data_IF_119205574939
#
_entry.id   IF_119205574939
#
_cell.length_a   1.000
_cell.length_b   1.000
_cell.length_c   1.000
_cell.angle_alpha   90.00
_cell.angle_beta   90.00
_cell.angle_gamma   90.00
#
_symmetry.space_group_name_H-M   'P 1'
#
loop_
_entity.id
_entity.type
_entity.pdbx_description
1 polymer ?
#
# COMPACT_ATOMS: atom_id res chain seq x y z
N UNK A 1 -0.63 -35.21 -30.84
CA UNK A 1 0.59 -34.13 -30.67
C UNK A 1 0.44 -33.29 -31.03
N UNK A 2 -0.89 -32.77 -31.41
CA UNK A 2 -1.24 -31.55 -32.24
C UNK A 2 -1.66 -31.12 -30.87
N UNK A 3 -1.81 -31.80 -29.93
CA UNK A 3 -3.15 -31.36 -28.71
C UNK A 3 -1.87 -30.91 -27.60
N UNK A 4 -0.67 -30.93 -28.02
CA UNK A 4 0.45 -30.76 -26.81
C UNK A 4 0.97 -28.84 -27.03
N UNK A 5 1.07 -28.85 -28.94
CA UNK A 5 0.73 -27.72 -29.13
C UNK A 5 0.06 -26.67 -28.38
N UNK A 6 -1.32 -27.00 -28.29
CA UNK A 6 -2.30 -26.50 -27.35
C UNK A 6 -1.86 -26.07 -25.76
N UNK A 7 -1.67 -26.83 -25.44
CA UNK A 7 -1.10 -27.13 -23.50
C UNK A 7 -0.43 -25.68 -23.41
N UNK A 8 0.76 -25.74 -24.24
CA UNK A 8 2.25 -24.78 -23.73
C UNK A 8 1.60 -23.93 -24.31
N UNK A 9 0.75 -22.81 -24.75
CA UNK A 9 0.34 -21.65 -24.63
C UNK A 9 -0.69 -21.23 -23.66
N UNK A 10 -1.97 -22.36 -23.05
CA UNK A 10 -2.66 -22.11 -21.82
C UNK A 10 -2.07 -22.52 -21.00
N UNK A 11 -0.24 -22.94 -20.06
CA UNK A 11 0.18 -23.22 -19.73
C UNK A 11 1.17 -21.95 -19.41
N UNK A 12 1.71 -20.98 -20.17
CA UNK A 12 1.79 -19.59 -20.14
C UNK A 12 1.09 -18.89 -19.86
N UNK A 13 -0.19 -18.82 -20.17
CA UNK A 13 -1.82 -17.97 -19.61
C UNK A 13 -1.71 -18.33 -18.13
N UNK A 14 -1.28 -19.44 -17.48
CA UNK A 14 -1.59 -19.57 -16.01
C UNK A 14 -0.28 -18.95 -15.40
N UNK A 15 0.67 -18.76 -15.74
CA UNK A 15 1.73 -18.08 -15.20
C UNK A 15 1.45 -16.44 -14.96
N UNK A 16 0.16 -15.61 -15.58
CA UNK A 16 -0.28 -14.40 -15.68
C UNK A 16 -0.13 -14.39 -13.64
N UNK A 17 0.90 -12.88 -13.58
CA UNK A 17 0.38 -12.45 -12.25
C UNK A 17 -0.13 -11.55 -12.32
N UNK A 18 -1.23 -11.62 -11.05
CA UNK A 18 -1.61 -10.71 -10.78
C UNK A 18 -1.40 -9.22 -10.20
N UNK A 19 -2.16 -8.50 -10.19
CA UNK A 19 -1.15 -6.98 -9.94
C UNK A 19 -2.05 -6.57 -8.90
N UNK A 20 -1.83 -6.67 -7.25
CA UNK A 20 -2.91 -6.05 -5.93
C UNK A 20 -2.82 -4.70 -5.68
N UNK A 21 -3.67 -4.14 -6.00
CA UNK A 21 -3.91 -1.95 -5.55
C UNK A 21 -4.93 -2.29 -4.90
N UNK A 22 -3.86 -0.71 -3.43
CA UNK A 22 -4.77 -0.69 -2.34
C UNK A 22 -4.95 0.70 -2.79
N UNK A 23 -6.22 1.11 -2.46
CA UNK A 23 -6.00 2.81 -2.07
C UNK A 23 -7.20 3.01 -0.62
N UNK A 24 -6.39 4.21 -0.03
CA UNK A 24 -6.65 4.23 0.97
C UNK A 24 -6.31 5.44 2.22
N UNK A 25 -7.59 6.32 2.20
CA UNK A 25 -7.53 7.68 2.98
C UNK A 25 -7.07 7.05 4.67
N UNK A 26 -6.10 7.26 4.67
CA UNK A 26 -5.78 7.05 6.14
C UNK A 26 -5.47 7.91 7.06
N UNK A 27 -6.06 9.16 6.57
CA UNK A 27 -6.07 10.31 7.35
C UNK A 27 -5.24 10.76 8.04
N UNK A 28 -5.10 12.56 7.81
CA UNK A 28 -3.73 13.26 8.64
C UNK A 28 -4.16 12.97 9.97
N UNK A 29 -2.57 13.30 10.31
CA UNK A 29 -2.28 13.48 11.64
C UNK A 29 -2.87 14.32 11.90
N UNK A 30 -4.03 14.86 12.77
CA UNK A 30 -4.57 15.79 13.55
C UNK A 30 -4.80 14.89 15.23
N UNK A 31 -4.23 15.98 15.75
CA UNK A 31 -4.04 16.04 17.40
C UNK A 31 -5.64 16.23 18.09
N UNK A 32 -6.74 17.03 17.32
CA UNK A 32 -8.05 16.87 18.00
C UNK A 32 -8.92 15.80 17.90
N UNK A 33 -8.41 14.46 16.93
CA UNK A 33 -9.09 13.40 16.93
C UNK A 33 -9.66 12.54 17.81
N UNK A 34 -9.10 12.81 19.26
CA UNK A 34 -9.58 12.37 20.90
C UNK A 34 -8.73 10.73 20.63
N UNK A 35 -9.62 10.28 20.56
CA UNK A 35 -9.03 8.60 21.10
C UNK A 35 -8.66 7.60 19.57
N UNK A 36 -8.93 8.31 18.42
CA UNK A 36 -8.54 8.07 17.44
C UNK A 36 -7.58 9.06 16.54
N UNK A 37 -6.60 9.09 17.43
CA UNK A 37 -5.08 10.49 16.92
C UNK A 37 -4.36 8.89 16.31
N UNK A 38 -3.70 9.82 15.53
CA UNK A 38 -2.61 9.17 14.68
C UNK A 38 -1.90 7.72 15.39
N UNK A 39 -1.16 8.05 16.69
CA UNK A 39 -0.64 7.40 17.55
C UNK A 39 -1.19 6.25 18.00
N UNK A 40 -2.75 6.25 18.16
CA UNK A 40 -3.45 4.97 18.26
C UNK A 40 -4.02 4.00 17.10
N UNK A 41 -3.64 4.51 15.68
CA UNK A 41 -4.26 3.67 14.82
C UNK A 41 -2.89 3.48 14.12
N UNK A 42 -1.95 4.29 13.96
CA UNK A 42 -0.97 3.65 13.19
C UNK A 42 -0.69 2.08 12.70
N UNK A 43 -0.42 1.63 13.99
CA UNK A 43 -0.29 0.06 13.90
C UNK A 43 -1.06 -0.67 13.45
N UNK A 44 -2.27 -0.57 13.73
CA UNK A 44 -3.31 -0.95 12.83
C UNK A 44 -3.48 -0.69 11.04
N UNK A 45 -2.99 0.33 10.82
CA UNK A 45 -3.21 0.47 9.72
C UNK A 45 -1.77 0.36 8.36
N UNK A 46 -0.41 -0.17 9.17
CA UNK A 46 0.53 -0.45 9.26
C UNK A 46 0.12 -2.38 8.95
N UNK A 47 -0.78 -2.72 9.76
CA UNK A 47 -0.81 -4.07 10.18
C UNK A 47 -1.54 -4.85 8.81
N UNK A 48 -2.49 -3.87 8.59
CA UNK A 48 -3.76 -3.57 7.23
C UNK A 48 -3.00 -4.16 5.63
N UNK A 49 -2.23 -3.23 5.66
CA UNK A 49 -0.81 -2.65 4.28
C UNK A 49 -0.25 -4.01 4.40
N UNK A 50 0.67 -4.64 5.58
CA UNK A 50 1.50 -5.59 5.48
C UNK A 50 0.28 -7.00 5.64
N UNK A 51 -0.71 -7.30 5.76
CA UNK A 51 -1.48 -8.70 6.24
C UNK A 51 -2.23 -8.12 4.17
N UNK A 52 -2.27 -6.87 3.77
CA UNK A 52 -2.99 -7.15 2.20
C UNK A 52 -1.71 -7.67 1.59
N UNK A 53 -0.70 -7.05 1.92
CA UNK A 53 0.22 -7.47 1.10
C UNK A 53 0.54 -6.51 -0.24
N UNK A 54 -0.15 -5.84 -0.76
CA UNK A 54 -0.22 -5.24 -1.85
C UNK A 54 0.73 -4.82 -2.76
N UNK A 55 1.06 -4.60 -3.97
CA UNK A 55 1.65 -4.32 -4.60
C UNK A 55 1.87 -2.99 -4.89
N UNK A 56 0.71 -2.43 -4.88
CA UNK A 56 0.72 -0.95 -5.00
C UNK A 56 -0.23 -0.68 -3.96
N UNK A 57 0.32 0.19 -2.42
CA UNK A 57 -0.97 1.22 -2.02
C UNK A 57 -0.79 2.89 -2.62
N UNK A 58 -1.80 3.10 -2.94
CA UNK A 58 -2.05 4.62 -2.92
C UNK A 58 -3.07 5.20 -1.90
N UNK A 59 -2.34 5.72 -0.73
CA UNK A 59 -2.63 6.15 0.30
C UNK A 59 -2.76 8.13 0.20
N UNK A 60 -3.86 8.47 0.81
CA UNK A 60 -4.38 9.79 0.73
C UNK A 60 -4.36 10.11 2.47
N UNK A 61 -4.07 11.61 2.26
CA UNK A 61 -4.05 12.65 3.80
C UNK A 61 -2.60 12.44 4.40
N UNK A 62 -1.78 11.90 3.43
CA UNK A 62 -0.47 11.51 4.49
C UNK A 62 0.15 12.77 4.43
N UNK A 63 0.49 13.29 5.73
CA UNK A 63 1.45 14.27 6.87
C UNK A 63 2.81 13.33 6.81
N UNK A 64 3.79 14.35 7.29
CA UNK A 64 5.00 14.05 6.71
C UNK A 64 5.62 13.24 8.57
N UNK A 65 5.00 12.83 9.02
CA UNK A 65 5.28 12.23 10.49
C UNK A 65 4.32 10.53 9.94
N UNK A 66 3.37 10.74 9.86
CA UNK A 66 2.90 9.30 9.03
C UNK A 66 3.49 8.76 8.16
N UNK A 67 4.32 9.33 6.97
CA UNK A 67 4.99 9.42 6.04
C UNK A 67 6.45 8.72 6.97
N UNK A 68 6.89 9.30 7.65
CA UNK A 68 8.39 8.94 8.51
C UNK A 68 7.70 7.19 8.89
N UNK A 69 6.85 7.17 9.72
CA UNK A 69 6.47 5.83 10.40
C UNK A 69 6.31 4.82 9.32
N UNK A 70 5.64 5.36 8.32
CA UNK A 70 5.36 4.09 7.05
C UNK A 70 6.03 3.93 6.78
N UNK A 71 7.52 4.71 6.27
CA UNK A 71 8.53 3.93 5.29
C UNK A 71 9.49 3.20 6.18
N UNK A 72 10.02 4.11 7.50
CA UNK A 72 10.18 2.90 8.41
C UNK A 72 10.00 1.92 9.06
N UNK A 73 8.10 1.76 8.71
CA UNK A 73 7.75 0.26 9.89
C UNK A 73 7.48 -0.26 8.01
N UNK A 74 7.08 -0.16 6.78
CA UNK A 74 7.08 -0.71 5.38
C UNK A 74 8.58 -0.92 4.51
N UNK A 75 9.40 -1.45 5.06
CA UNK A 75 10.68 -1.74 4.53
C UNK A 75 10.64 -1.83 3.37
N UNK A 76 9.95 -2.90 2.80
CA UNK A 76 9.38 -3.32 1.63
C UNK A 76 9.43 -2.60 0.86
N UNK A 77 8.85 -1.53 0.81
CA UNK A 77 7.98 -0.29 0.13
C UNK A 77 9.17 0.68 -0.17
N UNK A 78 9.71 0.90 -1.38
CA UNK A 78 9.45 2.46 -1.45
C UNK A 78 8.36 3.51 -2.23
N UNK A 79 8.42 4.65 -2.16
CA UNK A 79 7.37 5.76 -1.64
C UNK A 79 7.62 7.04 -2.88
N UNK A 80 6.70 7.53 -4.02
CA UNK A 80 6.53 8.54 -4.41
C UNK A 80 5.48 9.30 -4.39
N UNK A 81 5.41 10.66 -4.40
CA UNK A 81 4.01 11.13 -4.23
C UNK A 81 4.63 12.79 -3.18
N UNK A 82 3.02 13.19 -2.98
CA UNK A 82 3.35 14.75 -2.23
C UNK A 82 2.79 14.88 -1.35
N UNK A 83 3.16 15.39 -0.27
CA UNK A 83 2.39 15.28 1.23
C UNK A 83 1.08 16.08 0.78
N UNK A 84 0.08 15.87 2.30
CA UNK A 84 -1.13 16.56 2.31
C UNK A 84 -1.33 18.31 2.54
N UNK A 85 0.25 18.96 3.47
CA UNK A 85 0.16 19.58 3.66
C UNK A 85 0.77 20.99 2.75
N UNK A 86 1.93 20.50 2.38
CA UNK A 86 2.88 21.66 1.52
C UNK A 86 3.30 20.68 0.00
N UNK A 87 2.35 19.79 -0.59
CA UNK A 87 2.62 19.50 -1.85
C UNK A 87 3.92 18.42 -1.97
N UNK A 88 4.98 18.50 -0.99
CA UNK A 88 6.32 17.69 -0.91
C UNK A 88 6.39 16.95 0.08
N UNK A 89 6.71 15.49 -0.35
CA UNK A 89 7.60 14.43 1.02
C UNK A 89 9.28 14.72 0.93
#
# INVERSE_FOLDING_TARGET
>A
MKNLLLIIPILFFLNITEIKVISYNIRYNNSNDGINIWENRRSTIKNFIVDENPDFAGLQEVTYSQLIFLTESLKDYDYVGVGRDDGCL
#
